data_IF_240696022478
#
_entry.id   IF_240696022478
#
_cell.length_a   1.000
_cell.length_b   1.000
_cell.length_c   1.000
_cell.angle_alpha   90.00
_cell.angle_beta   90.00
_cell.angle_gamma   90.00
#
_symmetry.space_group_name_H-M   'P 1'
#
loop_
_entity.id
_entity.type
_entity.pdbx_description
1 polymer ?
#
# COMPACT_ATOMS: atom_id res chain seq x y z
N UNK A 1 -2.71 -8.47 -15.65
CA UNK A 1 -3.21 -7.73 -14.33
C UNK A 1 -4.50 -8.55 -13.73
N UNK A 2 -4.69 -9.51 -14.33
CA UNK A 2 -5.90 -10.63 -13.52
C UNK A 2 -5.26 -11.34 -12.23
N UNK A 3 -3.66 -11.66 -12.38
CA UNK A 3 -3.43 -12.23 -10.65
C UNK A 3 -3.29 -11.06 -9.94
N UNK A 4 -3.03 -9.70 -10.30
CA UNK A 4 -3.12 -8.70 -8.85
C UNK A 4 -4.34 -8.59 -8.56
N UNK A 5 -5.72 -8.24 -9.24
CA UNK A 5 -6.68 -8.10 -8.91
C UNK A 5 -7.42 -9.38 -8.13
N UNK A 6 -6.99 -10.51 -8.51
CA UNK A 6 -7.48 -11.78 -7.88
C UNK A 6 -6.55 -11.92 -6.55
N UNK A 7 -5.85 -11.47 -6.82
CA UNK A 7 -4.87 -11.52 -5.22
C UNK A 7 -5.28 -10.47 -4.43
N UNK A 8 -5.62 -8.99 -5.12
CA UNK A 8 -6.82 -8.00 -4.16
C UNK A 8 -8.02 -8.56 -3.82
N UNK A 9 -8.79 -9.27 -4.43
CA UNK A 9 -10.05 -10.09 -4.28
C UNK A 9 -10.10 -10.89 -2.59
N UNK A 10 -9.05 -11.84 -3.06
CA UNK A 10 -8.57 -12.63 -1.55
C UNK A 10 -8.20 -11.86 -0.47
N UNK A 11 -7.45 -10.96 -0.48
CA UNK A 11 -7.25 -9.61 0.46
C UNK A 11 -8.50 -8.67 1.04
N UNK A 12 -8.58 -7.79 0.39
CA UNK A 12 -9.77 -6.98 1.04
C UNK A 12 -11.17 -7.19 0.91
N UNK A 13 -11.74 -8.18 0.26
CA UNK A 13 -13.03 -9.00 0.02
C UNK A 13 -13.47 -9.89 0.80
N UNK A 14 -12.19 -11.38 0.84
CA UNK A 14 -12.31 -12.38 1.64
C UNK A 14 -12.39 -12.77 2.92
N UNK A 15 -11.11 -11.65 2.55
CA UNK A 15 -10.56 -11.81 4.03
C UNK A 15 -10.67 -11.18 5.03
N UNK A 16 -10.90 -9.77 5.03
CA UNK A 16 -10.90 -8.52 5.50
C UNK A 16 -12.54 -8.30 5.48
N UNK A 17 -12.68 -8.59 4.34
CA UNK A 17 -14.57 -8.58 4.96
C UNK A 17 -14.76 -6.95 4.15
N UNK A 18 -13.77 -6.47 3.11
CA UNK A 18 -14.81 -5.34 2.58
C UNK A 18 -15.36 -5.29 1.78
N UNK A 19 -16.79 -4.55 1.56
CA UNK A 19 -17.61 -4.55 0.48
C UNK A 19 -16.93 -3.45 -0.66
N UNK A 20 -16.50 -4.07 -1.16
CA UNK A 20 -15.57 -2.89 -2.63
C UNK A 20 -16.32 -3.98 -4.13
N UNK A 21 -16.35 -3.22 -5.05
CA UNK A 21 -16.75 -3.26 -6.21
C UNK A 21 -15.80 -4.66 -6.83
N UNK A 22 -16.64 -5.90 -6.86
CA UNK A 22 -16.13 -6.92 -7.71
C UNK A 22 -16.47 -7.40 -9.08
N UNK A 23 -16.00 -7.49 -9.98
CA UNK A 23 -16.74 -9.05 -10.89
C UNK A 23 -15.88 -9.91 -11.59
N UNK A 24 -16.27 -11.19 -11.22
CA UNK A 24 -15.90 -12.50 -11.66
C UNK A 24 -14.60 -12.71 -10.52
N UNK A 25 -14.56 -12.50 -9.46
CA UNK A 25 -13.53 -12.54 -8.04
C UNK A 25 -12.16 -11.44 -8.70
N UNK A 26 -12.67 -10.50 -9.31
CA UNK A 26 -11.21 -9.58 -9.23
C UNK A 26 -12.07 -8.22 -8.68
N UNK A 27 -10.86 -7.61 -8.02
CA UNK A 27 -11.03 -7.03 -7.58
C UNK A 27 -10.86 -5.65 -7.68
N UNK A 28 -10.78 -4.56 -8.41
CA UNK A 28 -10.73 -3.37 -9.60
C UNK A 28 -11.28 -2.04 -8.90
N UNK A 29 -10.93 -1.08 -8.91
CA UNK A 29 -11.60 0.21 -8.66
C UNK A 29 -11.41 1.58 -9.96
N UNK A 30 -12.15 2.64 -9.73
CA UNK A 30 -11.51 3.81 -10.68
C UNK A 30 -10.60 4.29 -10.90
N UNK A 31 -9.42 3.78 -10.11
CA UNK A 31 -8.41 4.06 -9.77
C UNK A 31 -7.27 3.52 -10.49
N UNK A 32 -7.73 1.90 -10.92
CA UNK A 32 -6.79 0.79 -11.64
C UNK A 32 -6.92 1.54 -13.04
N UNK A 33 -5.83 2.95 -13.36
CA UNK A 33 -6.25 3.17 -14.58
C UNK A 33 -4.98 3.55 -15.39
N UNK A 34 -4.36 3.79 -16.24
CA UNK A 34 -3.04 3.50 -17.54
C UNK A 34 -1.65 4.13 -17.11
N UNK A 35 -2.23 5.34 -15.69
CA UNK A 35 -0.95 6.15 -14.91
C UNK A 35 -0.82 5.13 -13.84
N UNK A 36 -1.54 4.07 -13.26
CA UNK A 36 -1.20 3.64 -11.95
C UNK A 36 -0.22 2.74 -11.77
N UNK A 37 0.63 3.12 -10.89
CA UNK A 37 1.68 2.40 -10.50
C UNK A 37 1.57 1.34 -9.72
N UNK A 38 1.85 -0.05 -9.76
CA UNK A 38 1.80 -0.82 -8.94
C UNK A 38 3.30 -1.77 -8.62
N UNK A 39 3.68 -2.03 -6.85
CA UNK A 39 4.47 -2.77 -6.65
C UNK A 39 3.77 -4.12 -6.21
N UNK A 40 4.06 -5.03 -6.44
CA UNK A 40 4.38 -6.46 -6.50
C UNK A 40 5.51 -7.36 -5.76
N UNK A 41 4.70 -7.95 -4.81
CA UNK A 41 5.21 -8.78 -3.90
C UNK A 41 5.52 -10.39 -4.83
N UNK A 42 6.68 -11.15 -5.21
CA UNK A 42 6.02 -12.60 -4.96
C UNK A 42 7.01 -13.44 -4.52
N UNK A 43 6.50 -14.53 -4.24
CA UNK A 43 7.67 -15.45 -3.54
C UNK A 43 8.41 -16.38 -4.32
N UNK A 44 9.76 -16.44 -4.02
CA UNK A 44 10.79 -16.24 -4.94
C UNK A 44 10.50 -17.86 -5.83
N UNK A 45 10.05 -18.78 -4.60
CA UNK A 45 9.54 -20.30 -5.25
C UNK A 45 8.65 -20.51 -6.16
N UNK A 46 7.84 -20.14 -5.95
CA UNK A 46 6.42 -20.03 -6.02
C UNK A 46 6.11 -19.06 -7.52
N UNK A 47 6.79 -17.76 -7.48
CA UNK A 47 6.66 -16.73 -8.08
C UNK A 47 5.01 -16.08 -7.48
N UNK A 48 4.18 -16.85 -6.92
CA UNK A 48 3.18 -16.62 -6.54
C UNK A 48 2.77 -14.89 -6.00
N UNK A 49 2.16 -13.94 -5.75
CA UNK A 49 1.94 -12.81 -5.25
C UNK A 49 2.00 -12.94 -3.80
N UNK A 50 2.48 -12.27 -3.13
CA UNK A 50 2.54 -12.36 -1.61
C UNK A 50 2.62 -11.13 -1.18
N UNK A 51 2.07 -10.00 -1.93
CA UNK A 51 2.14 -8.47 -1.16
C UNK A 51 1.43 -7.58 -3.15
N UNK A 52 1.31 -6.60 -2.76
CA UNK A 52 0.66 -5.46 -3.11
C UNK A 52 0.76 -4.32 -2.88
N UNK A 53 0.86 -3.08 -3.55
CA UNK A 53 1.13 -2.09 -3.33
C UNK A 53 0.41 -0.82 -4.67
N UNK A 54 -0.40 -0.17 -4.04
CA UNK A 54 -0.92 0.89 -5.39
C UNK A 54 -0.45 2.76 -5.65
N UNK A 55 0.02 2.67 -5.92
CA UNK A 55 0.76 4.36 -6.17
C UNK A 55 0.14 4.76 -7.18
N UNK A 56 -0.38 6.51 -6.95
CA UNK A 56 -1.52 7.20 -7.59
C UNK A 56 -1.04 8.30 -7.39
N UNK A 57 -0.74 9.71 -8.04
CA UNK A 57 0.13 10.90 -8.39
C UNK A 57 -1.42 11.48 -7.92
N UNK A 58 -1.07 12.74 -6.85
CA UNK A 58 -2.42 13.28 -6.32
C UNK A 58 -2.58 14.48 -7.40
N UNK A 59 -2.16 14.97 -8.20
CA UNK A 59 -2.52 15.62 -9.25
C UNK A 59 -3.35 15.45 -10.15
N UNK A 60 -4.75 14.14 -9.77
CA UNK A 60 -5.34 12.92 -10.51
C UNK A 60 -6.13 12.92 -9.23
N UNK A 61 -7.70 11.78 -10.17
CA UNK A 61 -8.43 11.85 -8.67
C UNK A 61 -7.58 10.38 -8.75
N UNK A 62 -8.20 10.23 -7.22
CA UNK A 62 -6.96 9.39 -6.20
C UNK A 62 -8.22 9.37 -4.79
N UNK A 63 -7.58 7.84 -4.32
CA UNK A 63 -9.28 7.43 -3.54
C UNK A 63 -9.11 8.70 -2.06
N UNK A 64 -8.37 9.24 -1.25
CA UNK A 64 -8.37 10.27 0.03
C UNK A 64 -9.17 10.87 -0.77
N UNK A 65 -8.77 11.64 -1.98
CA UNK A 65 -9.54 13.27 -2.92
C UNK A 65 -10.71 12.90 -3.13
N UNK A 66 -11.15 12.00 -3.48
CA UNK A 66 -12.32 11.46 -4.29
C UNK A 66 -13.11 10.86 -2.78
N UNK A 67 -12.60 9.76 -2.21
CA UNK A 67 -13.64 8.50 -1.39
C UNK A 67 -13.70 9.10 0.10
N UNK A 68 -12.47 9.41 0.64
CA UNK A 68 -12.06 9.78 2.02
C UNK A 68 -11.85 10.94 2.53
N UNK A 69 -12.74 12.36 1.89
CA UNK A 69 -11.83 13.60 1.80
C UNK A 69 -12.04 14.11 3.45
N UNK A 70 -13.04 13.49 4.16
CA UNK A 70 -13.67 14.04 5.31
C UNK A 70 -12.32 13.51 6.70
N UNK A 71 -11.23 12.42 5.89
CA UNK A 71 -10.28 12.27 6.69
C UNK A 71 -9.24 13.47 7.10
N UNK A 72 -9.58 14.06 6.09
CA UNK A 72 -8.22 15.34 6.22
C UNK A 72 -9.20 16.44 7.45
N UNK A 73 -9.76 15.92 7.86
CA UNK A 73 -10.83 16.97 8.92
C UNK A 73 -10.72 18.85 8.29
N UNK A 74 -11.37 19.06 7.06
CA UNK A 74 -10.95 20.59 6.51
C UNK A 74 -9.54 20.87 6.12
N UNK A 75 -8.45 20.18 6.44
CA UNK A 75 -7.38 20.70 5.63
C UNK A 75 -7.36 20.36 4.52
N UNK A 76 -6.73 20.80 3.11
CA UNK A 76 -7.03 20.57 1.76
C UNK A 76 -6.26 19.17 1.98
N UNK A 77 -7.09 18.51 0.76
CA UNK A 77 -6.31 17.46 0.12
C UNK A 77 -5.73 17.65 -0.85
N UNK A 78 -4.24 16.83 -0.40
CA UNK A 78 -2.91 17.21 -1.84
C UNK A 78 -3.42 17.20 -2.56
N UNK A 79 -3.13 18.42 -3.99
CA UNK A 79 -3.19 18.08 -5.52
C UNK A 79 -1.62 18.83 -5.62
N UNK A 80 -0.82 17.40 -5.68
CA UNK A 80 0.96 17.76 -6.20
C UNK A 80 1.35 16.67 -7.18
N UNK A 81 2.16 17.07 -8.01
CA UNK A 81 3.27 16.20 -8.36
C UNK A 81 3.94 15.66 -7.44
N UNK A 82 4.53 16.28 -6.58
CA UNK A 82 5.55 15.60 -5.55
C UNK A 82 4.76 15.02 -4.37
N UNK A 83 3.31 14.62 -4.34
CA UNK A 83 2.97 13.97 -3.56
C UNK A 83 2.33 12.54 -3.85
N UNK A 84 1.84 11.45 -4.00
CA UNK A 84 1.43 10.47 -4.40
C UNK A 84 0.87 9.31 -3.32
N UNK A 85 -0.25 9.13 -3.58
CA UNK A 85 -1.05 8.46 -2.71
C UNK A 85 -0.74 7.08 -2.48
N UNK A 86 -0.85 6.17 -1.81
CA UNK A 86 -0.54 4.49 -1.24
C UNK A 86 -1.35 4.27 -1.18
N UNK A 87 -2.84 3.30 -1.80
CA UNK A 87 -2.98 2.15 -1.24
C UNK A 87 -3.31 1.00 -1.64
N UNK A 88 -4.44 -0.01 -1.62
CA UNK A 88 -4.34 -1.18 -1.74
C UNK A 88 -3.02 -2.34 -1.33
N UNK A 89 -2.52 -1.37 -0.24
CA UNK A 89 -1.30 -2.12 0.71
C UNK A 89 -1.55 -3.12 1.20
N UNK A 90 -0.76 -4.48 0.95
CA UNK A 90 -0.63 -5.75 1.83
C UNK A 90 -0.20 -6.42 1.36
N UNK A 91 0.49 -7.46 2.18
CA UNK A 91 1.45 -8.48 2.06
C UNK A 91 1.30 -9.88 3.40
N UNK A 92 0.07 -10.56 2.54
CA UNK A 92 -0.27 -11.96 2.97
C UNK A 92 0.11 -13.11 1.69
N UNK A 93 1.03 -13.98 2.65
CA UNK A 93 1.29 -15.55 1.66
C UNK A 93 0.22 -16.76 2.10
N UNK A 94 -0.83 -16.56 1.49
CA UNK A 94 -1.85 -17.76 1.73
C UNK A 94 -1.66 -19.28 1.27
N UNK A 95 -0.54 -19.56 0.89
CA UNK A 95 0.58 -20.64 1.00
C UNK A 95 1.44 -21.32 2.13
N UNK A 96 1.68 -20.38 3.10
CA UNK A 96 2.01 -20.68 4.24
C UNK A 96 1.09 -20.99 5.30
N UNK A 97 1.84 -21.92 6.41
CA UNK A 97 0.63 -22.62 7.26
C UNK A 97 0.52 -21.69 8.33
N UNK A 98 1.51 -21.06 8.62
CA UNK A 98 1.35 -19.79 9.33
C UNK A 98 0.61 -18.74 8.84
N UNK A 99 -0.52 -19.13 8.51
CA UNK A 99 -1.24 -18.25 8.06
C UNK A 99 -1.66 -17.05 9.24
N UNK A 100 -0.23 -15.99 9.61
CA UNK A 100 -0.40 -14.70 10.04
C UNK A 100 -1.51 -14.33 9.26
N UNK A 101 -2.86 -14.26 10.19
CA UNK A 101 -4.12 -13.07 10.09
C UNK A 101 -3.76 -11.70 9.37
N UNK A 102 -4.96 -11.06 9.77
CA UNK A 102 -4.84 -9.83 9.33
C UNK A 102 -3.89 -9.36 10.72
N UNK A 103 -3.39 -9.40 11.54
CA UNK A 103 -2.63 -8.55 12.16
C UNK A 103 -1.36 -8.97 12.03
N UNK A 104 -0.80 -10.07 11.53
CA UNK A 104 0.41 -10.34 11.19
C UNK A 104 1.12 -9.72 9.82
N UNK A 105 0.14 -9.56 8.96
CA UNK A 105 0.79 -8.66 7.42
C UNK A 105 1.01 -7.48 7.65
N UNK A 106 0.56 -6.85 9.10
CA UNK A 106 1.43 -5.25 9.03
C UNK A 106 2.72 -5.50 10.20
N UNK A 107 3.60 -6.71 10.23
CA UNK A 107 4.78 -7.10 10.89
C UNK A 107 5.19 -7.83 10.05
N UNK A 108 5.33 -8.47 9.16
CA UNK A 108 5.79 -9.28 8.41
C UNK A 108 7.06 -8.27 7.25
N UNK A 109 8.12 -9.33 7.40
CA UNK A 109 9.38 -8.49 6.53
C UNK A 109 8.83 -7.80 5.04
N UNK A 110 8.24 -8.86 4.56
CA UNK A 110 7.30 -8.61 3.03
C UNK A 110 6.37 -7.01 3.08
N UNK A 111 6.13 -6.72 4.38
CA UNK A 111 5.61 -5.21 4.38
C UNK A 111 6.23 -4.83 3.81
N UNK A 112 7.45 -4.33 5.24
CA UNK A 112 8.45 -3.10 5.17
C UNK A 112 8.90 -3.54 3.99
N UNK A 113 9.61 -4.10 3.24
CA UNK A 113 10.11 -4.10 2.13
C UNK A 113 9.81 -3.56 0.74
N UNK A 114 8.03 -4.48 1.02
CA UNK A 114 6.94 -3.91 -0.26
C UNK A 114 6.76 -2.33 -0.30
N UNK A 115 6.72 -1.98 1.79
CA UNK A 115 6.55 -0.36 1.68
C UNK A 115 7.99 0.88 1.34
N UNK A 116 9.09 -0.05 1.55
CA UNK A 116 10.48 0.81 0.65
C UNK A 116 10.56 0.84 -0.76
N UNK A 117 10.70 -0.13 -1.00
CA UNK A 117 10.12 -0.40 -2.84
C UNK A 117 8.93 0.54 -3.57
N UNK A 118 7.73 0.37 -2.51
CA UNK A 118 6.53 1.82 -3.17
C UNK A 118 7.10 3.16 -2.36
N UNK A 119 8.22 3.70 -1.96
CA UNK A 119 8.48 4.75 -1.73
C UNK A 119 10.01 5.14 -3.15
N UNK A 120 10.69 3.73 -2.74
CA UNK A 120 11.59 4.41 -4.14
C UNK A 120 10.83 4.30 -5.25
N UNK A 121 10.14 3.73 -5.76
CA UNK A 121 9.48 3.60 -7.48
C UNK A 121 8.52 4.70 -7.56
N UNK A 122 7.56 5.30 -6.21
CA UNK A 122 7.53 7.00 -6.27
C UNK A 122 8.32 8.64 -6.02
N UNK A 123 9.35 8.26 -5.46
CA UNK A 123 10.07 8.67 -5.40
C UNK A 123 11.22 9.03 -7.12
N UNK A 124 11.18 7.75 -7.65
CA UNK A 124 11.60 8.01 -9.25
C UNK A 124 10.76 8.50 -10.33
N UNK A 125 9.51 8.91 -9.56
CA UNK A 125 8.23 9.71 -10.44
C UNK A 125 8.31 10.95 -9.64
N UNK A 126 9.51 11.22 -8.95
CA UNK A 126 9.92 12.94 -8.08
C UNK A 126 8.62 13.13 -6.91
N UNK A 127 8.07 12.10 -6.71
CA UNK A 127 7.35 12.50 -4.94
C UNK A 127 8.29 12.19 -3.96
N UNK A 128 7.99 13.66 -2.96
CA UNK A 128 8.62 13.55 -1.78
C UNK A 128 8.06 13.01 -0.66
N UNK A 129 6.81 12.99 -0.98
CA UNK A 129 5.79 12.63 0.23
C UNK A 129 4.46 11.39 0.01
N UNK A 130 4.59 10.32 0.58
CA UNK A 130 2.95 9.50 0.27
C UNK A 130 2.10 10.20 0.98
N UNK A 131 1.23 10.21 0.56
CA UNK A 131 -0.05 10.09 1.46
C UNK A 131 -1.32 8.64 1.50
N UNK A 132 -1.74 8.00 2.29
CA UNK A 132 -2.66 6.99 2.92
C UNK A 132 -3.61 7.06 3.26
N UNK A 133 -5.14 6.31 3.20
CA UNK A 133 -5.95 6.17 3.91
C UNK A 133 -5.42 4.61 4.98
N UNK A 134 -5.44 4.61 6.16
CA UNK A 134 -5.09 3.67 6.46
C UNK A 134 -5.87 3.37 8.08
N UNK A 135 -6.28 2.14 8.34
CA UNK A 135 -6.25 1.67 9.30
C UNK A 135 -5.56 1.62 10.69
N UNK A 136 -5.77 1.66 11.77
CA UNK A 136 -4.88 2.20 13.09
C UNK A 136 -3.74 1.45 13.37
N UNK A 137 -3.92 0.11 13.10
CA UNK A 137 -3.23 -0.81 13.04
C UNK A 137 -1.88 -1.35 12.18
N UNK A 138 -1.63 0.01 10.79
CA UNK A 138 -0.66 0.58 9.92
C UNK A 138 0.11 1.49 10.59
N UNK A 139 -0.13 1.74 11.96
CA UNK A 139 0.46 2.72 12.87
C UNK A 139 1.72 2.01 13.22
N UNK A 140 1.47 0.46 14.01
CA UNK A 140 2.48 0.10 14.52
C UNK A 140 3.67 -0.62 13.68
N UNK A 141 2.81 -1.27 12.26
CA UNK A 141 4.06 -0.72 10.99
C UNK A 141 4.87 0.07 10.92
N UNK A 142 5.01 1.38 10.20
CA UNK A 142 5.41 1.99 10.28
C UNK A 142 6.44 2.86 11.34
N UNK A 143 5.88 2.64 12.83
CA UNK A 143 6.80 3.34 13.84
C UNK A 143 7.96 1.97 14.44
N UNK A 144 7.28 0.55 13.82
CA UNK A 144 8.83 -0.47 14.26
C UNK A 144 9.57 -0.59 13.12
N UNK A 145 9.19 -0.03 11.87
CA UNK A 145 9.76 -0.11 10.66
C UNK A 145 10.78 1.19 10.90
N UNK A 146 10.80 2.11 11.17
CA UNK A 146 11.59 3.24 11.49
C UNK A 146 10.96 4.41 10.46
N UNK A 147 10.40 4.16 9.90
CA UNK A 147 9.50 4.99 8.75
C UNK A 147 9.01 6.37 9.33
N UNK A 148 9.43 7.87 8.78
CA UNK A 148 8.82 8.58 9.06
C UNK A 148 7.85 9.03 8.94
N UNK A 149 6.50 8.91 9.25
CA UNK A 149 5.09 8.94 9.32
C UNK A 149 4.39 10.21 10.30
N UNK A 150 3.46 10.52 10.18
CA UNK A 150 2.46 10.92 10.65
C UNK A 150 1.65 11.37 10.38
N UNK A 151 -0.01 11.16 11.36
CA UNK A 151 -0.88 11.01 11.01
C UNK A 151 -1.17 12.84 9.98
N UNK A 152 -2.33 12.98 9.23
CA UNK A 152 -2.74 14.24 8.80
C UNK A 152 -3.54 14.86 9.57
N UNK A 153 -4.50 14.07 9.83
CA UNK A 153 -5.53 14.61 10.99
C UNK A 153 -5.99 13.42 12.15
N UNK A 154 -6.74 13.59 13.38
CA UNK A 154 -7.18 12.57 13.89
C UNK A 154 -7.77 11.36 13.30
N UNK A 155 -8.02 10.50 13.81
CA UNK A 155 -8.61 8.86 13.46
C UNK A 155 -10.38 9.73 13.07
N UNK A 156 -11.04 8.88 12.22
CA UNK A 156 -12.44 9.24 12.45
C UNK A 156 -13.07 7.84 11.90
N UNK A 157 -14.52 7.40 12.49
CA UNK A 157 -14.73 6.31 12.30
C UNK A 157 -15.55 6.37 10.82
N UNK A 158 -14.98 4.90 10.11
CA UNK A 158 -16.02 4.61 8.84
C UNK A 158 -16.02 3.24 8.15
N UNK A 159 -17.80 3.27 8.60
CA UNK A 159 -17.69 2.14 8.51
C UNK A 159 -17.65 0.78 9.29
N UNK A 160 -17.53 1.64 10.67
CA UNK A 160 -16.85 0.59 11.76
C UNK A 160 -15.36 0.36 12.12
N UNK A 161 -14.95 1.40 11.19
CA UNK A 161 -13.60 1.29 10.90
C UNK A 161 -12.55 2.24 11.40
N UNK A 162 -11.74 2.42 12.75
CA UNK A 162 -11.28 3.73 12.89
C UNK A 162 -10.38 3.70 11.66
N UNK A 163 -10.13 4.98 10.41
CA UNK A 163 -9.20 5.08 9.36
C UNK A 163 -8.65 6.40 9.74
N UNK A 164 -7.60 6.53 9.16
CA UNK A 164 -7.04 8.41 9.19
C UNK A 164 -6.15 8.39 8.16
N UNK A 165 -5.98 9.56 7.45
CA UNK A 165 -5.27 9.91 6.32
C UNK A 165 -3.73 10.37 7.38
N UNK A 166 -2.48 9.70 6.73
CA UNK A 166 -1.19 9.61 7.20
C UNK A 166 -0.19 9.73 6.08
N UNK A 167 0.72 11.18 6.53
CA UNK A 167 1.91 11.24 5.46
C UNK A 167 3.44 10.28 5.77
N UNK A 168 3.42 9.95 4.92
CA UNK A 168 5.10 9.18 4.20
C UNK A 168 5.82 9.88 3.92
N UNK A 169 7.04 10.25 5.24
CA UNK A 169 8.26 11.09 3.96
C UNK A 169 8.82 9.96 2.80
N UNK A 170 9.37 10.29 2.05
CA UNK A 170 9.68 9.73 1.06
C UNK A 170 11.70 10.28 1.41
N UNK A 171 12.43 8.40 2.04
CA UNK A 171 13.66 8.87 2.13
C UNK A 171 14.10 9.89 1.54
N UNK A 172 15.43 10.69 1.45
CA UNK A 172 16.51 11.64 0.70
C UNK A 172 17.32 10.00 0.17
N UNK A 173 17.91 10.33 -0.91
CA UNK A 173 18.98 9.35 -1.39
C UNK A 173 20.10 9.38 -1.08
N UNK A 174 20.44 10.01 0.20
CA UNK A 174 21.47 9.91 1.44
C UNK A 174 20.88 9.64 3.01
N UNK A 175 19.90 8.60 3.09
CA UNK A 175 19.34 8.56 4.04
C UNK A 175 19.77 6.86 4.40
N UNK A 176 20.72 6.93 4.98
CA UNK A 176 21.24 5.57 5.20
C UNK A 176 20.05 4.23 5.38
N UNK A 177 20.60 3.37 4.56
CA UNK A 177 19.48 1.69 5.00
C UNK A 177 19.43 1.48 6.21
N UNK A 178 17.91 1.48 6.80
CA UNK A 178 17.97 1.13 7.94
C UNK A 178 17.77 -0.45 8.04
N UNK A 179 18.85 -0.58 8.87
CA UNK A 179 19.20 -2.05 8.67
C UNK A 179 17.94 -2.36 9.64
N UNK A 180 17.53 -4.26 8.73
CA UNK A 180 16.71 -5.27 9.09
C UNK A 180 17.62 -6.59 9.74
N UNK A 181 17.82 -6.27 11.13
CA UNK A 181 17.91 -7.20 11.81
C UNK A 181 17.38 -8.49 11.93
N UNK A 182 17.65 -9.48 10.93
CA UNK A 182 17.00 -10.97 10.62
C UNK A 182 17.94 -11.43 9.04
N UNK A 183 18.26 -12.41 8.79
CA UNK A 183 18.49 -13.36 7.55
C UNK A 183 17.19 -13.90 7.45
N UNK A 184 16.58 -13.21 6.70
CA UNK A 184 15.14 -13.72 6.07
C UNK A 184 15.31 -13.59 4.33
N UNK A 185 14.71 -14.86 4.01
CA UNK A 185 15.11 -14.80 2.47
C UNK A 185 13.74 -13.80 1.93
N UNK A 186 13.87 -12.64 1.65
CA UNK A 186 13.08 -11.96 1.03
C UNK A 186 12.32 -12.21 -0.23
N UNK A 187 11.05 -12.29 -0.04
CA UNK A 187 10.48 -12.11 -2.05
C UNK A 187 11.13 -11.68 -3.29
N UNK A 188 10.94 -11.75 -4.28
CA UNK A 188 11.17 -11.04 -5.53
C UNK A 188 10.22 -9.85 -5.48
N UNK A 189 10.48 -8.34 -5.62
CA UNK A 189 9.63 -7.26 -5.80
C UNK A 189 10.08 -7.16 -7.39
N UNK A 190 8.87 -6.50 -7.77
CA UNK A 190 8.65 -5.67 -9.16
C UNK A 190 7.87 -4.51 -9.18
N UNK A 191 8.35 -3.71 -10.03
CA UNK A 191 7.52 -2.49 -10.24
C UNK A 191 6.71 -2.84 -11.30
N UNK A 192 5.71 -2.45 -11.85
CA UNK A 192 4.76 -2.69 -12.36
C UNK A 192 3.76 -1.49 -13.23
N UNK A 193 3.93 -0.61 -14.12
CA UNK A 193 2.79 0.12 -14.60
C UNK A 193 1.94 -0.46 -15.08
N UNK A 194 0.99 0.24 -15.41
CA UNK A 194 -0.89 -0.40 -16.07
C UNK A 194 -0.76 -0.74 -17.06
N UNK A 195 -0.06 -0.56 -18.02
CA UNK A 195 0.16 -0.67 -19.24
C UNK A 195 1.89 -1.92 -19.50
N UNK A 196 2.45 -2.58 -18.78
CA UNK A 196 3.24 -3.57 -18.07
C UNK A 196 2.26 -4.62 -18.63
N UNK A 197 2.88 -5.96 -19.63
CA UNK A 197 2.25 -7.66 -18.90
C UNK A 197 2.60 -8.14 -17.68
N UNK A 198 1.77 -8.25 -16.76
CA UNK A 198 2.50 -9.43 -16.02
C UNK A 198 2.02 -10.88 -16.17
#
# INVERSE_FOLDING_TARGET
MSGLARYRHKVFVEMLGWKLPCEGGLEFDQFDRPDTLYVAARCKRSGRLVGSARLLPTNRPYLLGEIFPDLMQGIPVPHSEQVWELSRFAAVDFSSPTHDGPAGQFSSPVAIELLRVALAAAAAQGARRLITVSPLGVERLLRRAGFQARRAAPPIQVDGHALFACWIEVPRPNTPPQRLSGRHRLPGLVVVGAGGCL
#
